data_IF_602244038963
#
_entry.id   IF_602244038963
#
_cell.length_a   1.000
_cell.length_b   1.000
_cell.length_c   1.000
_cell.angle_alpha   90.00
_cell.angle_beta   90.00
_cell.angle_gamma   90.00
#
_symmetry.space_group_name_H-M   'P 1'
#
loop_
_entity.id
_entity.type
_entity.pdbx_description
1 polymer ?
#
# COMPACT_ATOMS: atom_id res chain seq x y z
N UNK A 1 -0.05 19.55 -2.63
CA UNK A 1 0.41 17.84 -3.30
C UNK A 1 1.63 18.26 -3.99
N UNK A 2 2.62 17.96 -4.08
CA UNK A 2 3.68 17.30 -4.73
C UNK A 2 3.50 16.56 -5.82
N UNK A 3 3.89 16.62 -6.52
CA UNK A 3 3.78 14.96 -7.62
C UNK A 3 3.66 14.08 -7.22
N UNK A 4 4.70 13.59 -6.51
CA UNK A 4 4.92 12.42 -5.75
C UNK A 4 4.06 12.09 -4.68
N UNK A 5 3.77 12.73 -4.70
CA UNK A 5 2.41 12.71 -3.21
C UNK A 5 1.62 12.17 -3.76
N UNK A 6 0.66 12.46 -5.31
CA UNK A 6 -0.37 12.70 -6.27
C UNK A 6 0.02 10.51 -6.39
N UNK A 7 1.18 10.32 -6.94
CA UNK A 7 1.89 9.10 -7.46
C UNK A 7 1.49 7.88 -6.69
N UNK A 8 1.87 8.19 -5.37
CA UNK A 8 1.67 7.50 -3.97
C UNK A 8 0.41 7.56 -3.70
N UNK A 9 -0.24 8.46 -3.93
CA UNK A 9 -2.22 7.83 -3.24
C UNK A 9 -3.00 7.28 -4.71
N UNK A 10 -2.52 7.39 -5.80
CA UNK A 10 -2.50 6.34 -6.88
C UNK A 10 -2.31 5.12 -6.14
N UNK A 11 -0.94 4.91 -6.18
CA UNK A 11 -0.31 3.36 -5.75
C UNK A 11 -1.39 2.64 -4.80
N UNK A 12 -1.54 3.88 -3.67
CA UNK A 12 -1.92 3.08 -2.23
C UNK A 12 -3.55 2.62 -2.96
N UNK A 13 -4.66 3.44 -3.75
CA UNK A 13 -5.61 2.80 -4.16
C UNK A 13 -5.54 1.70 -4.53
N UNK A 14 -4.45 1.62 -6.07
CA UNK A 14 -4.67 0.43 -6.80
C UNK A 14 -3.90 -0.90 -5.54
N UNK A 15 -2.89 -0.64 -4.48
CA UNK A 15 -2.84 -1.65 -3.76
C UNK A 15 -4.27 -1.93 -3.03
N UNK A 16 -5.01 -1.07 -2.51
CA UNK A 16 -5.62 -1.26 -1.78
C UNK A 16 -7.04 -1.96 -2.65
N UNK A 17 -7.44 -1.94 -3.63
CA UNK A 17 -8.10 -2.60 -5.11
C UNK A 17 -7.87 -3.79 -5.37
N UNK A 18 -6.32 -4.31 -5.07
CA UNK A 18 -5.64 -5.27 -5.12
C UNK A 18 -6.32 -6.54 -4.24
N UNK A 19 -6.04 -5.61 -3.03
CA UNK A 19 -6.24 -6.16 -2.05
C UNK A 19 -8.10 -6.66 -1.49
N UNK A 20 -8.69 -5.92 -1.61
CA UNK A 20 -10.19 -6.16 -1.63
C UNK A 20 -10.46 -7.12 -2.41
N UNK A 21 -10.24 -7.28 -3.61
CA UNK A 21 -10.43 -8.51 -4.34
C UNK A 21 -9.53 -9.79 -4.36
N UNK A 22 -8.61 -9.99 -3.51
CA UNK A 22 -7.93 -11.19 -3.42
C UNK A 22 -8.65 -11.82 -1.98
N UNK A 23 -8.58 -12.99 -2.25
CA UNK A 23 -9.58 -13.65 -1.72
C UNK A 23 -9.03 -13.81 0.13
N UNK A 24 -9.84 -14.22 0.98
CA UNK A 24 -9.59 -13.83 2.71
C UNK A 24 -8.57 -14.93 2.55
N UNK A 25 -7.14 -14.59 3.15
CA UNK A 25 -5.67 -15.98 3.46
C UNK A 25 -4.57 -15.24 3.58
N UNK A 26 -3.56 -15.73 4.14
CA UNK A 26 -2.51 -15.29 4.49
C UNK A 26 -1.88 -14.19 3.89
N UNK A 27 -1.96 -14.59 2.34
CA UNK A 27 -1.76 -13.43 1.55
C UNK A 27 -2.08 -11.60 2.20
N UNK A 28 -4.06 -12.10 1.84
CA UNK A 28 -4.44 -10.65 2.29
C UNK A 28 -3.99 -10.42 3.24
N UNK A 29 -3.87 -10.99 4.39
CA UNK A 29 -3.83 -10.53 5.77
C UNK A 29 -2.13 -9.89 5.90
N UNK A 30 -0.95 -10.74 4.93
CA UNK A 30 0.44 -9.72 4.99
C UNK A 30 0.43 -9.22 4.30
N UNK A 31 -0.76 -8.55 3.20
CA UNK A 31 -1.15 -6.68 2.50
C UNK A 31 -1.44 -6.57 3.22
N UNK A 32 -2.31 -6.44 4.41
CA UNK A 32 -3.53 -5.31 5.07
C UNK A 32 -2.45 -4.91 5.65
N UNK A 33 -1.38 -5.65 6.59
CA UNK A 33 -0.32 -5.31 7.39
C UNK A 33 0.74 -4.30 6.90
N UNK A 34 0.94 -4.61 6.01
CA UNK A 34 1.99 -3.37 4.45
C UNK A 34 0.83 -2.55 4.12
N UNK A 35 -0.08 -2.69 3.90
CA UNK A 35 -0.60 -1.38 3.57
C UNK A 35 -1.51 -0.34 4.72
N UNK A 36 -1.74 -0.57 5.83
CA UNK A 36 -1.60 0.09 7.13
C UNK A 36 -0.39 0.79 7.22
N UNK A 37 0.48 0.35 7.22
CA UNK A 37 2.05 1.04 7.37
C UNK A 37 2.32 1.90 6.76
N UNK A 38 2.26 1.43 5.15
CA UNK A 38 1.49 2.41 4.16
C UNK A 38 0.96 3.65 4.77
N UNK A 39 -0.22 3.53 5.45
CA UNK A 39 -1.23 4.62 4.96
C UNK A 39 -0.35 5.57 6.60
N UNK A 40 0.40 5.26 7.53
CA UNK A 40 0.80 5.47 8.63
C UNK A 40 2.10 6.48 7.95
N UNK A 41 3.36 5.64 7.01
CA UNK A 41 3.72 6.46 6.43
C UNK A 41 3.64 7.96 5.68
N UNK A 42 2.36 7.93 4.75
CA UNK A 42 1.74 8.39 4.05
C UNK A 42 1.19 9.98 5.33
N UNK A 43 0.69 9.51 6.01
CA UNK A 43 0.14 10.76 7.20
C UNK A 43 0.90 11.31 7.57
N UNK A 44 2.13 10.76 7.76
CA UNK A 44 3.62 11.43 8.50
C UNK A 44 4.51 11.87 6.93
N UNK A 45 3.97 12.01 5.69
CA UNK A 45 4.38 12.71 4.87
C UNK A 45 5.53 12.22 4.57
N UNK A 46 5.91 10.47 4.37
CA UNK A 46 7.30 9.84 3.92
C UNK A 46 7.37 9.04 2.91
N UNK A 47 6.65 9.69 1.48
CA UNK A 47 6.51 8.47 0.46
C UNK A 47 7.29 7.59 0.19
N UNK A 48 8.54 7.71 0.52
CA UNK A 48 9.45 6.31 0.61
C UNK A 48 9.21 5.32 0.81
N UNK A 49 8.71 5.62 2.50
CA UNK A 49 8.06 4.38 3.19
C UNK A 49 6.84 3.96 2.71
N UNK A 50 6.37 4.75 2.22
CA UNK A 50 4.64 4.18 1.54
C UNK A 50 4.85 3.92 0.34
N UNK A 51 5.86 4.00 -0.45
CA UNK A 51 6.12 3.21 -1.55
C UNK A 51 6.77 2.11 -1.37
N UNK A 52 7.57 1.85 -0.81
CA UNK A 52 8.16 0.91 -0.12
C UNK A 52 7.61 -0.57 0.52
N UNK A 53 6.54 0.07 1.53
CA UNK A 53 5.43 -0.86 1.89
C UNK A 53 4.45 -1.13 0.56
N UNK A 54 3.98 -0.20 0.24
CA UNK A 54 2.80 -0.38 -0.86
C UNK A 54 3.72 -1.64 -1.70
N UNK A 55 5.02 -1.53 -2.18
CA UNK A 55 5.27 -2.45 -2.66
C UNK A 55 5.24 -4.01 -2.36
N UNK A 56 5.51 -4.17 -0.89
CA UNK A 56 5.44 -4.93 -0.08
C UNK A 56 4.54 -5.85 -0.02
N UNK A 57 3.32 -4.74 -0.06
CA UNK A 57 1.83 -4.86 0.05
C UNK A 57 1.38 -5.47 -1.75
N UNK A 58 1.94 -5.32 -3.16
CA UNK A 58 1.40 -5.80 -4.08
C UNK A 58 2.58 -7.42 -3.73
N UNK A 59 3.52 -7.59 -3.77
CA UNK A 59 4.19 -8.37 -3.80
C UNK A 59 3.74 -9.49 -2.96
N UNK A 60 3.16 -9.20 -1.29
CA UNK A 60 2.30 -10.26 -0.56
C UNK A 60 1.05 -10.97 -1.08
N UNK A 61 0.65 -10.01 -2.52
CA UNK A 61 -0.80 -10.25 -3.04
C UNK A 61 -0.33 -11.30 -4.63
N UNK A 62 0.71 -11.20 -4.71
CA UNK A 62 1.14 -12.05 -6.14
C UNK A 62 1.78 -13.55 -5.77
#
# INVERSE_FOLDING_TARGET
MTPEQNKTAEKMTSVKAAWDKAPAGPKKDAALKHYQAAEKANTAKNDAETNKELDAATHALA
#
